data_IF_334586503463
#
_entry.id   IF_334586503463
#
_cell.length_a   1.000
_cell.length_b   1.000
_cell.length_c   1.000
_cell.angle_alpha   90.00
_cell.angle_beta   90.00
_cell.angle_gamma   90.00
#
_symmetry.space_group_name_H-M   'P 1'
#
loop_
_entity.id
_entity.type
_entity.pdbx_description
1 polymer ?
#
# COMPACT_ATOMS: atom_id res chain seq x y z
N UNK A 1 34.23 -88.75 75.39
CA UNK A 1 35.43 -88.66 75.10
C UNK A 1 35.82 -86.88 74.88
N UNK A 2 36.92 -86.03 75.31
CA UNK A 2 36.83 -84.42 75.37
C UNK A 2 36.67 -84.40 73.17
N UNK A 3 37.55 -85.41 73.06
CA UNK A 3 37.75 -85.09 71.77
C UNK A 3 36.25 -86.02 70.88
N UNK A 4 35.38 -86.61 71.45
CA UNK A 4 34.05 -86.73 70.75
C UNK A 4 33.46 -85.58 70.81
N UNK A 5 33.38 -84.83 72.32
CA UNK A 5 32.53 -83.58 72.46
C UNK A 5 33.18 -82.77 71.46
N UNK A 6 34.26 -81.69 71.72
CA UNK A 6 34.82 -81.16 70.43
C UNK A 6 34.40 -81.33 69.00
N UNK A 7 34.32 -82.72 68.21
CA UNK A 7 34.16 -83.18 67.15
C UNK A 7 32.57 -82.85 67.23
N UNK A 8 31.70 -82.96 68.27
CA UNK A 8 30.26 -82.66 68.23
C UNK A 8 29.97 -81.15 67.94
N UNK A 9 30.43 -80.48 69.26
CA UNK A 9 30.37 -79.10 68.77
C UNK A 9 30.90 -78.01 67.80
N UNK A 10 32.39 -78.73 67.33
CA UNK A 10 32.83 -77.89 66.06
C UNK A 10 32.38 -78.30 64.57
N UNK A 11 31.76 -79.85 64.60
CA UNK A 11 31.33 -80.32 63.25
C UNK A 11 30.00 -80.40 63.30
N UNK A 12 29.33 -80.69 64.38
CA UNK A 12 27.86 -81.01 64.25
C UNK A 12 26.78 -79.74 64.67
N UNK A 13 27.25 -79.20 66.00
CA UNK A 13 26.25 -78.05 66.22
C UNK A 13 26.99 -76.87 66.13
N UNK A 14 28.05 -76.38 65.17
CA UNK A 14 27.92 -75.43 64.64
C UNK A 14 28.99 -74.23 65.71
N UNK A 15 29.17 -74.95 66.84
CA UNK A 15 29.95 -74.09 68.00
C UNK A 15 31.85 -74.22 67.71
N UNK A 16 31.75 -72.86 66.97
CA UNK A 16 33.24 -73.17 66.74
C UNK A 16 34.17 -72.49 67.79
N UNK A 17 35.15 -73.27 67.90
CA UNK A 17 36.38 -72.97 69.22
C UNK A 17 36.47 -73.58 69.88
N UNK A 18 36.41 -74.88 69.88
CA UNK A 18 36.34 -75.83 70.66
C UNK A 18 37.37 -76.37 70.91
N UNK A 19 38.33 -76.84 72.22
CA UNK A 19 39.77 -77.83 72.15
C UNK A 19 39.25 -78.76 73.15
N UNK A 20 40.04 -79.76 72.58
CA UNK A 20 39.95 -81.29 73.78
C UNK A 20 41.14 -81.14 74.50
N UNK A 21 40.80 -80.69 75.81
CA UNK A 21 41.85 -81.16 77.50
C UNK A 21 41.89 -82.57 77.80
N UNK A 22 42.82 -83.63 77.21
CA UNK A 22 42.56 -85.11 77.90
C UNK A 22 44.15 -84.95 78.38
N UNK A 23 43.97 -85.24 79.83
CA UNK A 23 44.97 -85.36 80.88
C UNK A 23 45.46 -86.80 81.09
N UNK A 24 47.10 -86.93 80.78
CA UNK A 24 48.01 -88.44 80.50
C UNK A 24 47.58 -89.27 79.92
N UNK A 25 47.38 -88.56 78.38
CA UNK A 25 47.52 -89.04 77.27
C UNK A 25 49.08 -89.02 76.64
N UNK A 26 49.37 -89.72 75.86
CA UNK A 26 50.69 -90.34 75.42
C UNK A 26 50.40 -90.82 73.80
N UNK A 27 51.62 -91.16 73.03
CA UNK A 27 51.51 -91.55 71.86
C UNK A 27 50.51 -91.43 70.76
N UNK A 28 50.19 -92.44 70.36
CA UNK A 28 48.58 -92.35 69.08
C UNK A 28 47.50 -91.34 69.59
N UNK A 29 46.90 -91.07 70.78
CA UNK A 29 46.26 -90.86 71.34
C UNK A 29 46.11 -89.22 72.16
N UNK A 30 47.57 -88.80 72.09
CA UNK A 30 48.06 -87.36 72.08
C UNK A 30 48.10 -87.02 70.61
N UNK A 31 48.79 -87.36 69.44
CA UNK A 31 48.90 -87.22 68.10
C UNK A 31 47.07 -86.94 67.68
N UNK A 32 46.37 -87.79 68.02
CA UNK A 32 45.23 -87.84 67.64
C UNK A 32 44.58 -86.62 68.49
N UNK A 33 44.55 -86.03 69.77
CA UNK A 33 44.02 -85.09 70.30
C UNK A 33 44.10 -84.05 69.67
N UNK A 34 45.72 -83.67 69.44
CA UNK A 34 46.09 -82.74 68.84
C UNK A 34 45.89 -82.34 67.11
N UNK A 35 45.83 -83.72 66.65
CA UNK A 35 45.10 -83.54 65.26
C UNK A 35 43.57 -82.88 65.09
N UNK A 36 42.69 -83.25 66.15
CA UNK A 36 41.61 -83.11 66.29
C UNK A 36 41.37 -81.45 66.83
N UNK A 37 42.33 -80.90 67.58
CA UNK A 37 42.38 -79.40 67.96
C UNK A 37 42.81 -78.58 66.63
N UNK A 38 43.53 -78.82 65.92
CA UNK A 38 44.12 -78.70 64.71
C UNK A 38 43.16 -78.14 63.91
N UNK A 39 42.36 -79.42 63.73
CA UNK A 39 41.07 -79.77 62.81
C UNK A 39 40.15 -78.82 63.15
N UNK A 40 39.40 -78.87 64.08
CA UNK A 40 38.69 -77.93 65.16
C UNK A 40 39.19 -76.12 64.82
N UNK A 41 40.24 -75.98 65.18
CA UNK A 41 40.64 -74.93 65.16
C UNK A 41 40.65 -73.77 63.97
N UNK A 42 41.01 -74.96 62.40
CA UNK A 42 41.17 -74.60 61.19
C UNK A 42 40.13 -74.27 60.66
N UNK A 43 39.09 -75.09 61.05
CA UNK A 43 37.76 -75.62 60.57
C UNK A 43 36.89 -73.96 61.44
N UNK A 44 37.31 -73.60 62.65
CA UNK A 44 36.82 -72.53 63.57
C UNK A 44 37.18 -71.06 62.61
N UNK A 45 38.44 -71.16 62.63
CA UNK A 45 38.75 -69.88 61.87
C UNK A 45 38.59 -69.66 60.76
N UNK A 46 38.31 -70.80 59.64
CA UNK A 46 38.16 -70.37 58.11
C UNK A 46 36.59 -70.52 58.08
N UNK A 47 35.68 -70.56 59.11
CA UNK A 47 34.17 -70.43 58.82
C UNK A 47 34.19 -69.24 59.32
N UNK A 48 34.46 -69.41 60.53
CA UNK A 48 34.36 -67.79 61.09
C UNK A 48 34.65 -66.93 60.32
N UNK A 49 35.95 -66.60 59.49
CA UNK A 49 36.25 -65.25 58.53
C UNK A 49 35.49 -65.24 57.43
N UNK A 50 34.92 -66.99 56.64
CA UNK A 50 34.04 -67.03 56.07
C UNK A 50 32.33 -65.82 56.79
N UNK A 51 31.86 -66.50 57.68
CA UNK A 51 30.60 -65.82 57.74
C UNK A 51 30.99 -64.21 57.96
N UNK A 52 32.01 -63.75 58.88
CA UNK A 52 32.71 -62.13 58.53
C UNK A 52 32.60 -61.57 57.33
N UNK A 53 33.11 -62.13 56.35
CA UNK A 53 32.73 -61.34 54.91
C UNK A 53 31.56 -61.58 54.63
N UNK A 54 30.83 -62.96 54.56
CA UNK A 54 29.23 -63.06 53.79
C UNK A 54 28.60 -61.94 54.46
N UNK A 55 29.08 -61.72 55.75
CA UNK A 55 28.08 -60.86 56.76
C UNK A 55 28.08 -59.14 56.39
N UNK A 56 29.32 -59.14 56.52
CA UNK A 56 29.90 -57.81 55.82
C UNK A 56 29.53 -57.14 54.37
N UNK A 57 29.40 -58.44 53.17
CA UNK A 57 28.49 -58.21 52.30
C UNK A 57 27.12 -57.92 52.19
N UNK A 58 26.22 -58.55 53.05
CA UNK A 58 25.22 -58.63 53.51
C UNK A 58 24.93 -57.54 53.54
N UNK A 59 25.78 -56.58 54.67
CA UNK A 59 25.67 -55.45 55.38
C UNK A 59 26.27 -54.29 54.39
N UNK A 60 26.26 -54.22 52.64
CA UNK A 60 26.71 -53.88 51.74
C UNK A 60 28.79 -53.49 51.69
N UNK A 61 28.63 -53.81 53.10
CA UNK A 61 30.56 -53.46 52.91
C UNK A 61 31.17 -54.52 51.95
N UNK A 62 32.22 -53.92 50.76
CA UNK A 62 32.70 -55.21 50.17
C UNK A 62 33.87 -54.66 49.96
N UNK A 63 34.48 -53.85 51.26
CA UNK A 63 35.81 -53.99 51.35
C UNK A 63 36.75 -55.26 51.75
N UNK A 64 35.60 -55.97 52.60
CA UNK A 64 36.36 -57.08 53.07
C UNK A 64 36.46 -58.57 51.99
N UNK A 65 37.68 -59.15 52.82
CA UNK A 65 38.08 -60.77 51.76
C UNK A 65 37.92 -61.55 52.73
N UNK A 66 37.87 -62.49 52.27
CA UNK A 66 38.94 -64.29 53.25
C UNK A 66 40.43 -64.10 52.92
N UNK A 67 40.69 -63.65 54.30
CA UNK A 67 42.33 -63.85 54.13
C UNK A 67 42.73 -64.82 54.81
N UNK A 68 42.04 -66.10 55.49
CA UNK A 68 42.83 -67.03 56.15
C UNK A 68 43.10 -67.85 55.08
N UNK A 69 44.26 -68.86 55.60
CA UNK A 69 44.60 -69.79 55.08
C UNK A 69 43.91 -70.92 54.69
N UNK A 70 43.95 -71.32 53.41
CA UNK A 70 42.69 -73.11 53.20
C UNK A 70 43.02 -73.71 52.02
N UNK A 71 42.76 -74.69 52.03
CA UNK A 71 43.19 -76.00 51.24
C UNK A 71 41.97 -76.76 51.10
N UNK A 72 42.46 -77.31 49.66
CA UNK A 72 41.17 -78.13 49.47
C UNK A 72 39.62 -77.44 48.65
N UNK A 73 38.31 -77.98 49.28
CA UNK A 73 37.04 -77.46 48.92
C UNK A 73 36.86 -76.21 49.53
N UNK A 74 37.64 -75.85 50.92
CA UNK A 74 37.60 -74.50 51.33
C UNK A 74 38.10 -73.41 51.06
N UNK A 75 39.23 -73.86 50.22
CA UNK A 75 39.98 -72.94 48.80
C UNK A 75 39.14 -72.59 48.18
N UNK A 76 38.72 -73.36 47.38
CA UNK A 76 37.71 -72.71 46.63
C UNK A 76 36.21 -72.10 46.77
N UNK A 77 35.90 -72.60 47.71
CA UNK A 77 35.13 -71.25 48.90
C UNK A 77 35.50 -70.41 48.84
N UNK A 78 36.73 -70.07 49.24
CA UNK A 78 37.36 -68.84 49.83
C UNK A 78 36.95 -68.01 48.21
N UNK A 79 38.13 -68.78 47.35
CA UNK A 79 38.11 -68.04 46.23
C UNK A 79 36.56 -67.71 45.44
N UNK A 80 35.84 -68.38 45.36
CA UNK A 80 34.14 -67.89 45.13
C UNK A 80 33.93 -66.99 45.53
N UNK A 81 33.52 -66.87 47.09
CA UNK A 81 32.94 -66.08 48.10
C UNK A 81 34.41 -64.68 48.04
N UNK A 82 35.59 -64.48 47.28
CA UNK A 82 35.87 -63.27 47.24
C UNK A 82 36.24 -62.59 46.15
N UNK A 83 36.11 -63.92 44.85
CA UNK A 83 35.50 -62.89 43.25
C UNK A 83 34.23 -62.67 43.48
N UNK A 84 32.99 -63.17 43.89
CA UNK A 84 31.90 -62.89 44.31
C UNK A 84 31.62 -61.28 45.05
N UNK A 85 32.72 -61.31 45.78
CA UNK A 85 32.73 -59.68 46.80
C UNK A 85 33.84 -58.69 45.39
N UNK A 86 34.08 -59.14 44.44
CA UNK A 86 35.30 -58.32 43.97
C UNK A 86 34.09 -58.09 42.94
N UNK A 87 33.53 -58.88 42.16
CA UNK A 87 31.90 -58.72 41.09
C UNK A 87 31.04 -57.77 41.94
N UNK A 88 31.21 -57.69 42.60
CA UNK A 88 29.78 -56.81 43.59
C UNK A 88 30.62 -55.81 43.44
N UNK A 89 32.08 -55.87 44.10
CA UNK A 89 32.64 -53.73 44.27
C UNK A 89 32.90 -53.48 42.96
N UNK A 90 33.27 -53.94 42.12
CA UNK A 90 33.54 -53.35 40.58
C UNK A 90 31.86 -52.74 40.41
N UNK A 91 30.45 -53.87 40.06
CA UNK A 91 29.28 -53.67 40.12
C UNK A 91 29.17 -52.21 40.11
N UNK A 92 29.06 -52.53 41.55
CA UNK A 92 28.77 -50.85 42.76
C UNK A 92 29.66 -49.90 42.28
N UNK A 93 30.66 -49.83 42.08
CA UNK A 93 31.58 -48.46 41.68
C UNK A 93 30.95 -48.03 40.12
N UNK A 94 30.46 -49.21 39.47
CA UNK A 94 30.60 -48.66 37.40
C UNK A 94 29.45 -48.38 37.84
N UNK A 95 28.40 -48.99 38.67
CA UNK A 95 26.65 -48.66 38.55
C UNK A 95 26.79 -47.10 39.12
N UNK A 96 27.20 -46.95 40.09
CA UNK A 96 27.49 -45.28 41.25
C UNK A 96 27.88 -44.57 39.85
N UNK A 97 29.05 -44.88 38.87
CA UNK A 97 29.77 -43.77 38.73
C UNK A 97 28.77 -43.63 37.19
N UNK A 98 28.07 -44.39 36.67
CA UNK A 98 27.26 -44.44 35.34
C UNK A 98 26.27 -43.65 35.73
N UNK A 99 25.69 -44.12 36.88
CA UNK A 99 24.64 -43.31 37.33
C UNK A 99 24.84 -41.69 37.72
N UNK A 100 26.10 -41.28 38.19
CA UNK A 100 26.72 -40.21 38.01
C UNK A 100 26.65 -39.11 37.30
N UNK A 101 27.11 -39.95 35.83
CA UNK A 101 27.79 -39.65 34.64
C UNK A 101 26.67 -38.65 34.02
N UNK A 102 26.09 -39.98 33.71
CA UNK A 102 24.97 -40.14 32.79
C UNK A 102 23.59 -39.56 33.31
N UNK A 103 23.67 -39.74 35.09
CA UNK A 103 22.06 -39.05 35.46
C UNK A 103 21.76 -37.78 36.19
N UNK A 104 23.55 -37.00 36.49
CA UNK A 104 23.33 -35.83 37.08
C UNK A 104 24.08 -35.13 36.84
N UNK A 105 25.70 -35.66 36.38
CA UNK A 105 26.62 -34.39 35.33
C UNK A 105 26.10 -34.29 33.73
N UNK A 106 25.30 -35.34 33.14
CA UNK A 106 24.83 -34.99 31.79
C UNK A 106 26.01 -35.52 30.88
N UNK A 107 26.53 -36.48 31.35
CA UNK A 107 27.92 -36.59 30.60
C UNK A 107 27.28 -37.68 29.86
N UNK A 108 26.95 -38.17 28.87
CA UNK A 108 26.37 -38.51 27.82
C UNK A 108 27.10 -39.25 27.28
N UNK A 109 27.24 -40.67 27.76
CA UNK A 109 27.67 -41.88 26.66
C UNK A 109 28.80 -42.98 27.87
N UNK A 110 28.68 -42.72 29.17
CA UNK A 110 28.83 -43.63 30.20
C UNK A 110 28.54 -44.99 30.10
N UNK A 111 29.14 -45.89 30.33
CA UNK A 111 28.85 -47.08 30.69
C UNK A 111 29.55 -47.65 31.55
N UNK A 112 29.03 -48.50 31.94
CA UNK A 112 29.48 -49.42 32.88
C UNK A 112 30.38 -50.74 32.66
N UNK A 113 31.70 -50.55 32.50
CA UNK A 113 32.39 -52.27 32.71
C UNK A 113 32.75 -53.06 33.51
N UNK A 114 31.98 -53.98 33.61
CA UNK A 114 32.45 -55.37 34.92
C UNK A 114 32.99 -56.23 34.38
N UNK A 115 33.93 -56.55 34.26
CA UNK A 115 34.74 -57.79 33.92
C UNK A 115 34.80 -59.14 34.33
N UNK A 116 34.62 -60.04 33.78
CA UNK A 116 34.32 -61.72 34.48
C UNK A 116 33.00 -61.73 34.68
N UNK A 117 31.97 -61.18 34.40
CA UNK A 117 30.83 -60.92 34.84
C UNK A 117 29.70 -62.08 33.70
N UNK A 118 28.64 -63.19 34.69
CA UNK A 118 28.34 -63.89 33.50
C UNK A 118 26.89 -64.36 34.51
N UNK A 119 26.08 -64.94 34.13
CA UNK A 119 24.75 -65.02 34.31
C UNK A 119 23.64 -63.48 34.88
N UNK A 120 23.22 -63.31 35.82
CA UNK A 120 22.70 -62.01 36.23
C UNK A 120 23.10 -61.29 36.52
N UNK A 121 24.24 -61.30 36.51
CA UNK A 121 25.88 -59.84 36.66
C UNK A 121 25.96 -59.21 35.62
N UNK A 122 25.93 -60.15 34.09
CA UNK A 122 25.52 -59.53 32.79
C UNK A 122 25.09 -58.98 32.67
N UNK A 123 23.62 -59.80 32.56
CA UNK A 123 22.07 -58.87 32.35
C UNK A 123 21.73 -57.85 33.22
N UNK A 124 22.27 -57.63 34.28
CA UNK A 124 22.41 -56.58 35.55
C UNK A 124 23.19 -55.62 34.35
N UNK A 125 24.50 -55.70 33.97
CA UNK A 125 25.41 -54.59 33.40
C UNK A 125 24.70 -54.43 32.21
N UNK A 126 24.49 -54.79 31.23
CA UNK A 126 23.80 -55.07 29.96
C UNK A 126 22.25 -54.10 30.18
N UNK A 127 21.14 -54.18 31.13
CA UNK A 127 20.72 -53.20 31.53
C UNK A 127 20.54 -52.10 31.92
N UNK A 128 21.82 -51.67 32.72
CA UNK A 128 22.29 -50.70 32.96
C UNK A 128 22.68 -49.30 31.40
N UNK A 129 23.61 -51.09 30.74
CA UNK A 129 24.29 -49.93 29.64
C UNK A 129 23.16 -49.61 28.62
N UNK A 130 21.87 -50.66 28.44
CA UNK A 130 20.88 -50.08 27.83
C UNK A 130 20.38 -48.40 27.71
N UNK A 131 19.93 -48.85 29.47
CA UNK A 131 19.38 -47.44 30.03
C UNK A 131 20.33 -46.76 29.84
N UNK A 132 21.45 -46.29 29.58
CA UNK A 132 22.75 -45.09 29.90
C UNK A 132 22.56 -44.46 28.42
N UNK A 133 22.69 -46.05 27.39
CA UNK A 133 22.96 -45.51 25.84
C UNK A 133 21.16 -44.99 25.32
N UNK A 134 20.49 -45.58 25.99
CA UNK A 134 19.09 -44.89 25.71
C UNK A 134 18.58 -43.66 25.64
N UNK A 135 19.14 -42.86 27.28
CA UNK A 135 18.98 -41.29 27.60
C UNK A 135 19.97 -40.85 26.78
N UNK A 136 21.31 -41.53 26.55
CA UNK A 136 22.34 -40.64 26.03
C UNK A 136 21.56 -40.03 24.75
N UNK A 137 21.49 -41.34 24.09
CA UNK A 137 20.49 -40.81 22.37
C UNK A 137 19.60 -39.97 22.14
N UNK A 138 18.83 -39.90 23.01
CA UNK A 138 17.48 -39.39 23.53
C UNK A 138 18.13 -38.22 23.65
N UNK A 139 18.77 -37.66 24.65
CA UNK A 139 19.01 -36.57 25.12
C UNK A 139 20.07 -35.31 23.99
N UNK A 140 20.90 -36.44 23.44
CA UNK A 140 21.57 -35.86 22.45
C UNK A 140 21.27 -35.02 21.41
N UNK A 141 19.98 -36.01 20.78
CA UNK A 141 19.31 -35.74 19.96
C UNK A 141 18.40 -34.73 19.63
N UNK A 142 17.69 -34.83 20.97
CA UNK A 142 16.83 -33.59 21.42
C UNK A 142 17.24 -32.17 21.31
N UNK A 143 18.89 -32.44 21.87
CA UNK A 143 20.04 -31.15 22.29
C UNK A 143 20.04 -30.77 20.94
N UNK A 144 20.05 -31.64 19.99
CA UNK A 144 20.73 -31.74 18.38
C UNK A 144 19.30 -30.76 17.86
N UNK A 145 18.66 -31.05 17.80
CA UNK A 145 16.99 -30.75 17.39
C UNK A 145 16.68 -29.21 17.70
N UNK A 146 17.05 -28.96 18.89
CA UNK A 146 16.69 -27.82 19.53
C UNK A 146 17.57 -26.89 19.72
N UNK A 147 18.62 -27.12 19.25
CA UNK A 147 20.02 -25.76 18.76
C UNK A 147 19.87 -25.80 17.11
N UNK A 148 19.13 -26.40 16.27
CA UNK A 148 19.61 -26.35 15.08
C UNK A 148 17.75 -25.11 14.93
N UNK A 149 16.69 -25.52 16.13
CA UNK A 149 15.96 -24.50 15.76
C UNK A 149 16.35 -23.15 16.24
N UNK A 150 16.98 -22.99 17.38
CA UNK A 150 17.56 -22.33 18.13
C UNK A 150 18.33 -21.31 16.95
N UNK A 151 19.19 -21.75 16.05
CA UNK A 151 19.62 -21.38 14.79
C UNK A 151 19.40 -21.30 13.44
N UNK A 152 17.86 -21.56 13.16
CA UNK A 152 16.90 -21.12 12.17
C UNK A 152 16.86 -22.19 11.35
N UNK A 153 17.35 -23.48 11.38
CA UNK A 153 17.25 -24.65 10.81
C UNK A 153 15.75 -25.40 11.43
N UNK A 154 14.53 -25.33 10.56
CA UNK A 154 13.73 -26.11 10.99
C UNK A 154 13.34 -27.62 10.22
N UNK A 155 14.60 -28.11 9.65
CA UNK A 155 14.43 -29.15 8.64
C UNK A 155 14.27 -30.67 9.52
N UNK A 156 15.30 -30.21 10.86
CA UNK A 156 15.50 -31.24 11.29
C UNK A 156 14.79 -31.50 12.74
N UNK A 157 14.35 -32.78 12.85
CA UNK A 157 13.79 -33.54 13.87
C UNK A 157 14.59 -34.95 14.84
N UNK A 158 13.44 -34.74 15.76
CA UNK A 158 13.63 -35.49 17.09
C UNK A 158 13.37 -37.03 16.09
N UNK A 159 14.47 -37.86 15.82
CA UNK A 159 14.33 -39.64 15.05
C UNK A 159 14.67 -40.40 15.87
N UNK A 160 15.25 -40.69 17.31
CA UNK A 160 15.41 -41.79 17.96
C UNK A 160 14.46 -41.78 18.39
N UNK A 161 13.75 -43.54 18.60
CA UNK A 161 13.36 -44.18 19.43
C UNK A 161 13.04 -43.90 20.54
N UNK A 162 11.89 -43.48 21.00
CA UNK A 162 11.63 -43.17 22.42
C UNK A 162 10.01 -43.79 23.05
N UNK A 163 9.78 -43.81 23.99
CA UNK A 163 8.71 -44.33 24.87
C UNK A 163 8.15 -43.96 26.39
N UNK A 164 7.10 -43.46 26.88
CA UNK A 164 6.64 -42.77 27.44
C UNK A 164 6.52 -41.45 27.41
N UNK A 165 7.12 -40.51 28.26
CA UNK A 165 7.33 -39.13 28.67
C UNK A 165 8.70 -38.29 27.93
N UNK A 166 9.34 -39.42 27.15
CA UNK A 166 9.92 -39.15 26.48
C UNK A 166 9.88 -39.15 24.77
N UNK A 167 8.74 -39.79 24.54
CA UNK A 167 7.97 -40.03 23.52
C UNK A 167 7.29 -38.67 23.22
N UNK A 168 6.26 -38.30 24.81
CA UNK A 168 5.47 -37.36 24.35
C UNK A 168 6.64 -36.13 24.21
N UNK A 169 7.48 -35.97 24.66
CA UNK A 169 8.41 -34.28 24.74
C UNK A 169 9.29 -34.69 23.20
N UNK A 170 9.22 -36.01 22.39
CA UNK A 170 9.82 -36.34 21.14
C UNK A 170 8.94 -35.39 20.15
N UNK A 171 7.55 -35.98 20.25
CA UNK A 171 6.25 -35.57 20.10
C UNK A 171 5.96 -33.89 20.11
N UNK A 172 6.19 -33.33 21.13
CA UNK A 172 5.70 -32.28 21.51
C UNK A 172 6.73 -31.30 20.69
N UNK A 173 8.29 -31.14 21.10
CA UNK A 173 9.37 -30.67 20.29
C UNK A 173 8.84 -31.05 18.90
N UNK A 174 8.93 -31.98 17.86
CA UNK A 174 8.66 -32.50 16.70
C UNK A 174 7.53 -31.40 16.08
N UNK A 175 6.56 -31.74 16.78
CA UNK A 175 5.32 -30.19 16.13
C UNK A 175 5.19 -29.13 16.34
N UNK A 176 6.16 -28.66 17.48
CA UNK A 176 6.73 -27.56 17.18
C UNK A 176 8.17 -26.99 16.43
N UNK A 177 8.47 -27.68 15.78
CA UNK A 177 9.34 -27.62 14.79
C UNK A 177 8.47 -27.40 13.48
N UNK A 178 7.07 -28.42 13.37
CA UNK A 178 6.36 -28.71 12.11
C UNK A 178 5.85 -26.91 12.03
N UNK A 179 5.28 -26.49 13.06
CA UNK A 179 4.53 -25.14 13.44
C UNK A 179 5.54 -24.21 12.66
N UNK A 180 6.15 -24.19 13.44
CA UNK A 180 7.40 -23.47 12.75
C UNK A 180 7.89 -23.06 11.27
N UNK A 181 7.82 -24.14 10.69
CA UNK A 181 8.47 -24.34 9.93
C UNK A 181 7.44 -24.04 8.72
N UNK A 182 5.96 -24.12 9.08
CA UNK A 182 5.07 -24.01 8.45
C UNK A 182 4.74 -22.50 8.18
N UNK A 183 4.48 -21.39 9.50
CA UNK A 183 4.65 -20.40 10.09
C UNK A 183 5.84 -19.50 9.11
N UNK A 184 6.70 -20.04 9.06
CA UNK A 184 8.37 -19.80 8.16
C UNK A 184 7.56 -19.30 6.14
N UNK A 185 7.57 -20.72 6.22
CA UNK A 185 7.13 -20.72 4.91
C UNK A 185 5.70 -19.70 4.62
N UNK A 186 4.69 -20.04 5.10
CA UNK A 186 3.73 -19.28 4.50
C UNK A 186 4.02 -17.66 5.03
N UNK A 187 4.21 -17.04 5.49
CA UNK A 187 5.34 -15.71 6.15
C UNK A 187 6.02 -15.08 5.26
N UNK A 188 6.96 -16.41 4.60
CA UNK A 188 8.07 -15.97 3.32
C UNK A 188 7.27 -16.45 2.09
N UNK A 189 5.75 -17.00 1.56
CA UNK A 189 4.96 -16.99 0.75
C UNK A 189 4.34 -15.35 0.46
N UNK A 190 3.43 -15.20 1.83
CA UNK A 190 3.08 -14.05 1.73
C UNK A 190 3.42 -12.49 0.83
N UNK A 191 5.16 -12.73 2.02
CA UNK A 191 5.55 -11.66 1.76
C UNK A 191 5.92 -11.47 0.60
N UNK A 192 6.16 -12.36 0.04
CA UNK A 192 6.80 -12.92 -1.83
C UNK A 192 5.74 -12.08 -2.49
N UNK A 193 4.14 -12.86 -2.50
CA UNK A 193 3.38 -12.21 -3.08
C UNK A 193 2.96 -10.97 -2.70
N UNK A 194 2.84 -10.16 -1.65
CA UNK A 194 2.58 -8.79 -1.56
C UNK A 194 3.45 -8.25 -2.38
N UNK A 195 5.30 -8.63 -1.85
CA UNK A 195 6.32 -7.34 -2.52
C UNK A 195 6.52 -8.03 -4.16
N UNK A 196 6.64 -9.13 -4.45
CA UNK A 196 7.06 -9.16 -5.68
C UNK A 196 6.23 -9.51 -6.48
N UNK A 197 5.09 -10.65 -6.59
CA UNK A 197 3.99 -10.83 -7.37
C UNK A 197 3.30 -9.45 -7.82
N UNK A 198 3.11 -8.88 -6.60
CA UNK A 198 1.89 -7.26 -6.66
C UNK A 198 0.60 -8.35 -6.03
N UNK A 199 0.44 -9.27 -5.67
CA UNK A 199 -0.65 -9.87 -5.96
C UNK A 199 -1.19 -10.03 -4.22
N UNK A 200 -1.66 -8.66 -4.39
CA UNK A 200 -2.52 -8.09 -3.32
C UNK A 200 -4.00 -9.30 -2.58
N UNK A 201 -4.02 -10.05 -1.13
CA UNK A 201 -5.27 -10.34 -0.49
C UNK A 201 -4.55 -11.91 -0.25
N UNK A 202 -3.17 -11.69 -0.61
CA UNK A 202 -2.47 -13.40 0.11
C UNK A 202 -2.57 -13.38 1.57
N UNK A 203 -3.05 -14.33 2.07
CA UNK A 203 -3.31 -14.62 3.36
C UNK A 203 -2.27 -15.88 4.33
N UNK A 204 -1.75 -15.82 5.25
CA UNK A 204 -0.94 -17.07 6.53
C UNK A 204 -2.27 -17.92 6.57
N UNK A 205 -2.16 -19.21 6.03
CA UNK A 205 -2.98 -20.61 6.75
C UNK A 205 -1.90 -21.16 7.23
N UNK A 206 -1.76 -21.45 8.63
CA UNK A 206 -0.90 -22.11 9.33
C UNK A 206 -2.10 -23.56 10.08
N UNK A 207 -1.94 -24.03 9.93
CA UNK A 207 -3.06 -25.08 10.41
C UNK A 207 -2.63 -25.59 11.78
N UNK A 208 -3.55 -25.98 13.32
CA UNK A 208 -3.47 -25.85 14.18
C UNK A 208 -2.24 -25.30 14.90
N UNK A 209 -2.37 -23.77 14.62
CA UNK A 209 -1.57 -22.97 15.51
C UNK A 209 -2.56 -22.39 16.65
N UNK A 210 -1.94 -22.52 18.04
CA UNK A 210 -3.21 -21.73 18.90
C UNK A 210 -2.23 -20.75 19.94
N UNK A 211 -2.59 -19.97 20.94
CA UNK A 211 -1.80 -19.13 21.55
C UNK A 211 -1.02 -18.21 20.63
N UNK A 212 -0.56 -17.48 21.15
CA UNK A 212 1.12 -16.83 20.45
C UNK A 212 1.05 -17.21 18.48
N UNK A 213 1.45 -18.01 18.80
CA UNK A 213 1.19 -18.45 16.83
C UNK A 213 -0.23 -18.33 16.09
N UNK A 214 -1.00 -18.16 16.92
CA UNK A 214 -2.54 -17.85 16.50
C UNK A 214 -2.38 -16.41 15.91
N UNK A 215 -2.21 -15.66 16.96
CA UNK A 215 -2.20 -14.11 17.31
C UNK A 215 -1.14 -13.81 16.21
N UNK A 216 -0.04 -14.42 16.23
CA UNK A 216 1.13 -14.07 14.92
C UNK A 216 0.29 -14.13 13.90
N UNK A 217 0.11 -15.19 13.27
CA UNK A 217 -0.48 -15.47 11.79
C UNK A 217 -1.86 -14.67 12.02
N UNK A 218 -2.50 -14.16 12.99
CA UNK A 218 -3.79 -13.72 12.75
C UNK A 218 -3.34 -11.72 12.33
N UNK A 219 -2.51 -11.42 13.24
CA UNK A 219 -1.59 -10.16 12.61
C UNK A 219 -1.08 -9.84 11.36
N UNK A 220 -0.35 -10.79 10.95
CA UNK A 220 0.01 -10.50 9.35
C UNK A 220 -1.14 -10.74 8.37
N UNK A 221 -2.45 -11.56 8.66
CA UNK A 221 -3.03 -11.72 7.81
C UNK A 221 -3.81 -10.11 7.64
N UNK A 222 -4.18 -9.64 9.14
CA UNK A 222 -4.62 -8.60 9.58
C UNK A 222 -4.19 -7.22 8.38
N UNK A 223 -2.66 -7.03 8.69
CA UNK A 223 -1.71 -6.05 8.15
C UNK A 223 -1.50 -6.12 6.50
N UNK A 224 -2.00 -7.73 6.35
CA UNK A 224 -1.77 -8.00 4.56
C UNK A 224 -3.23 -7.46 4.22
N UNK A 225 -4.18 -7.85 4.77
CA UNK A 225 -5.56 -7.20 4.45
C UNK A 225 -5.76 -5.78 4.47
N UNK A 226 -5.27 -5.00 4.89
CA UNK A 226 -5.75 -3.73 5.32
C UNK A 226 -4.61 -3.12 4.44
N UNK A 227 -3.25 -3.30 3.85
CA UNK A 227 -2.64 -3.15 3.14
C UNK A 227 -3.04 -3.43 1.80
N UNK A 228 -3.70 -4.66 1.12
CA UNK A 228 -4.38 -4.72 0.20
C UNK A 228 -5.94 -3.94 0.04
N UNK A 229 -6.35 -3.40 0.89
CA UNK A 229 -7.94 -2.61 0.70
C UNK A 229 -7.12 -1.21 0.45
N UNK A 230 -6.29 -0.89 1.29
CA UNK A 230 -5.94 0.39 0.92
C UNK A 230 -5.42 0.59 -0.71
N UNK A 231 -4.47 -0.01 -0.63
CA UNK A 231 -3.67 -0.11 -2.37
C UNK A 231 -4.43 -0.24 -3.24
N UNK A 232 -5.83 -1.10 -2.94
CA UNK A 232 -6.93 -1.63 -4.14
C UNK A 232 -7.28 -0.61 -4.27
N UNK A 233 -7.97 0.36 -3.42
CA UNK A 233 -9.11 1.43 -3.32
C UNK A 233 -8.50 2.54 -3.75
N UNK A 234 -6.82 2.85 -3.88
CA UNK A 234 -6.05 3.63 -4.06
C UNK A 234 -6.32 3.60 -5.83
N UNK A 235 -5.99 2.18 -5.96
CA UNK A 235 -5.88 2.09 -7.73
C UNK A 235 -7.58 2.12 -8.31
N UNK A 236 -8.16 2.09 -7.34
CA UNK A 236 -9.40 1.88 -8.12
C UNK A 236 -9.62 3.48 -8.28
N UNK A 237 -9.34 4.62 -7.22
CA UNK A 237 -9.80 6.21 -7.56
C UNK A 237 -9.05 6.58 -8.24
N UNK A 238 -7.70 6.34 -8.50
CA UNK A 238 -6.58 6.48 -9.35
C UNK A 238 -7.07 6.12 -11.36
N UNK A 239 -7.72 5.00 -11.25
CA UNK A 239 -7.86 4.89 -12.43
C UNK A 239 -9.49 5.29 -13.04
N UNK A 240 -10.73 5.88 -11.92
CA UNK A 240 -11.68 6.50 -12.16
C UNK A 240 -10.90 8.01 -12.48
N UNK A 241 -10.38 8.77 -11.98
CA UNK A 241 -9.44 10.11 -12.09
C UNK A 241 -9.10 9.78 -13.76
N UNK A 242 -8.38 8.96 -14.35
CA UNK A 242 -7.80 8.95 -15.46
C UNK A 242 -8.70 8.53 -16.38
N UNK A 243 -9.52 7.99 -16.08
CA UNK A 243 -11.19 7.86 -17.12
C UNK A 243 -12.03 8.59 -16.86
N UNK A 244 -11.31 9.84 -15.92
CA UNK A 244 -12.20 11.21 -15.82
C UNK A 244 -13.52 11.21 -15.01
N UNK A 245 -13.38 10.16 -14.28
CA UNK A 245 -14.58 10.40 -13.17
C UNK A 245 -13.65 10.88 -12.02
N UNK A 246 -14.14 11.93 -12.11
CA UNK A 246 -13.83 12.91 -10.30
C UNK A 246 -15.31 12.99 -9.57
N UNK A 247 -16.05 11.97 -9.32
CA UNK A 247 -17.03 11.17 -8.41
C UNK A 247 -16.56 10.63 -7.27
N UNK A 248 -15.30 9.47 -7.69
CA UNK A 248 -15.07 8.92 -6.83
C UNK A 248 -13.98 9.20 -5.74
N UNK A 249 -13.59 9.19 -4.60
CA UNK A 249 -12.50 9.47 -3.61
C UNK A 249 -12.42 8.02 -2.96
N UNK A 250 -11.27 7.85 -2.00
CA UNK A 250 -10.63 7.28 -1.46
C UNK A 250 -11.26 6.94 -0.16
N UNK A 251 -12.25 5.59 0.85
CA UNK A 251 -12.60 5.88 1.54
C UNK A 251 -12.37 5.14 2.67
N UNK A 252 -11.04 4.30 2.55
CA UNK A 252 -10.99 3.07 3.24
C UNK A 252 -10.30 3.92 4.82
N UNK A 253 -10.48 3.28 5.82
CA UNK A 253 -9.82 3.73 6.72
C UNK A 253 -8.06 3.60 6.88
N UNK A 254 -7.11 4.64 6.98
CA UNK A 254 -5.70 4.98 6.62
C UNK A 254 -5.42 5.79 7.96
N UNK A 255 -4.50 5.33 8.72
CA UNK A 255 -3.03 5.82 9.34
C UNK A 255 -2.17 6.06 8.57
N UNK A 256 -1.17 7.50 9.05
CA UNK A 256 0.13 7.33 9.14
C UNK A 256 0.74 7.06 7.77
N UNK A 257 1.35 7.34 6.96
CA UNK A 257 2.13 7.63 5.15
C UNK A 257 0.93 7.26 4.25
N UNK A 258 -0.12 6.29 4.76
CA UNK A 258 -1.03 6.16 3.73
C UNK A 258 -2.13 6.98 3.69
N UNK A 259 -2.64 7.42 4.91
CA UNK A 259 -3.44 8.49 4.94
C UNK A 259 -3.18 10.00 4.60
N UNK A 260 -1.87 10.34 4.42
CA UNK A 260 -1.05 11.52 3.86
C UNK A 260 -1.06 10.99 2.39
N UNK A 261 -1.06 9.63 2.07
CA UNK A 261 -1.43 9.31 0.25
C UNK A 261 -3.00 9.62 0.09
N UNK A 262 -3.68 9.09 1.12
CA UNK A 262 -5.36 9.17 0.44
C UNK A 262 -5.99 10.78 1.03
N UNK A 263 -4.98 11.36 1.74
CA UNK A 263 -5.66 12.64 1.25
C UNK A 263 -4.94 13.48 0.82
N UNK A 264 -4.00 13.11 -0.25
CA UNK A 264 -2.88 13.91 -1.04
C UNK A 264 -3.99 13.51 -2.19
N UNK A 265 -4.34 12.25 -2.58
CA UNK A 265 -4.86 11.81 -3.52
C UNK A 265 -6.51 12.35 -3.55
N UNK A 266 -7.10 12.40 -2.93
CA UNK A 266 -8.09 13.21 -2.41
C UNK A 266 -8.36 14.40 -2.90
N UNK A 267 -7.40 15.24 -1.82
CA UNK A 267 -7.35 16.66 -2.56
C UNK A 267 -6.97 16.89 -4.02
N UNK A 268 -6.72 16.14 -4.55
CA UNK A 268 -6.19 16.23 -6.26
C UNK A 268 -7.82 15.88 -6.86
N UNK A 269 -8.35 15.12 -6.48
CA UNK A 269 -9.41 14.58 -6.70
C UNK A 269 -10.48 16.14 -6.59
N UNK A 270 -10.82 16.70 -5.73
CA UNK A 270 -11.28 17.73 -5.38
C UNK A 270 -10.97 18.81 -6.06
N UNK A 271 -9.59 19.29 -6.66
CA UNK A 271 -9.28 20.67 -7.32
C UNK A 271 -9.48 20.27 -8.69
N UNK A 272 -9.44 18.69 -8.94
CA UNK A 272 -9.73 18.51 -10.24
C UNK A 272 -11.11 18.60 -10.94
N UNK A 273 -12.15 18.45 -10.05
CA UNK A 273 -13.49 18.13 -10.10
C UNK A 273 -14.29 19.78 -9.99
N UNK A 274 -13.25 20.60 -8.54
CA UNK A 274 -13.36 22.29 -9.10
C UNK A 274 -13.15 22.48 -10.12
N UNK A 275 -11.82 22.42 -10.97
CA UNK A 275 -11.47 23.01 -11.92
C UNK A 275 -12.67 22.60 -13.21
N UNK A 276 -12.92 21.22 -13.52
CA UNK A 276 -13.67 20.84 -14.95
C UNK A 276 -14.99 21.65 -14.52
N UNK A 277 -15.61 21.46 -13.11
CA UNK A 277 -16.65 22.21 -13.16
C UNK A 277 -16.85 23.92 -13.37
N UNK A 278 -15.52 24.40 -12.77
CA UNK A 278 -15.79 26.30 -13.57
C UNK A 278 -15.11 26.22 -14.65
N UNK A 279 -14.54 25.34 -15.43
CA UNK A 279 -14.29 25.50 -16.94
C UNK A 279 -15.49 25.29 -17.65
N UNK A 280 -15.94 23.96 -17.38
CA UNK A 280 -17.47 23.89 -17.92
C UNK A 280 -18.50 25.55 -17.81
N UNK A 281 -18.47 25.53 -16.47
CA UNK A 281 -19.46 26.78 -16.16
C UNK A 281 -18.95 28.55 -16.76
N UNK A 282 -17.80 28.47 -17.51
CA UNK A 282 -17.20 29.63 -18.27
C UNK A 282 -17.63 29.73 -19.18
N UNK A 283 -16.96 28.23 -20.01
CA UNK A 283 -17.31 28.03 -20.87
C UNK A 283 -18.77 27.99 -21.64
N UNK A 284 -19.85 27.60 -20.88
CA UNK A 284 -21.23 28.06 -20.75
C UNK A 284 -21.67 29.59 -20.32
N UNK A 285 -20.98 29.90 -19.64
CA UNK A 285 -21.58 31.34 -19.38
C UNK A 285 -21.45 32.65 -20.61
N UNK A 286 -19.66 32.53 -20.97
CA UNK A 286 -19.15 33.31 -21.54
C UNK A 286 -19.52 32.94 -22.83
N UNK A 287 -19.08 31.55 -23.64
CA UNK A 287 -19.05 31.14 -24.68
C UNK A 287 -20.45 30.86 -25.44
N UNK A 288 -21.42 30.26 -24.66
CA UNK A 288 -22.67 29.63 -25.46
C UNK A 288 -24.17 31.12 -24.59
N UNK A 289 -24.23 31.35 -23.32
CA UNK A 289 -25.07 32.10 -22.79
C UNK A 289 -25.07 33.61 -23.00
N UNK A 290 -23.26 33.97 -23.42
CA UNK A 290 -22.96 35.61 -23.67
C UNK A 290 -23.35 36.40 -23.05
N UNK A 291 -22.98 35.69 -21.54
CA UNK A 291 -22.79 36.20 -20.19
C UNK A 291 -21.82 36.47 -19.54
N UNK A 292 -20.82 38.07 -20.41
CA UNK A 292 -19.73 38.42 -20.36
C UNK A 292 -19.17 38.88 -18.97
N UNK A 293 -18.03 38.86 -18.59
CA UNK A 293 -17.63 39.23 -17.12
C UNK A 293 -17.29 37.80 -16.44
N UNK A 294 -17.62 36.29 -16.77
CA UNK A 294 -17.54 35.13 -15.78
C UNK A 294 -15.98 34.65 -16.26
N UNK A 295 -15.14 34.40 -15.04
CA UNK A 295 -14.12 33.91 -14.51
C UNK A 295 -14.57 32.73 -13.59
N UNK A 296 -13.68 32.03 -13.75
CA UNK A 296 -13.10 30.87 -13.20
C UNK A 296 -12.55 30.92 -12.08
N UNK A 297 -13.15 30.44 -11.16
CA UNK A 297 -12.55 30.89 -9.40
C UNK A 297 -12.23 29.27 -9.03
N UNK A 298 -11.26 28.65 -9.36
CA UNK A 298 -10.33 27.58 -8.70
C UNK A 298 -9.81 27.76 -7.40
N UNK A 299 -10.34 27.57 -6.24
CA UNK A 299 -9.29 27.90 -4.83
C UNK A 299 -8.11 26.94 -4.81
N UNK A 300 -7.42 27.16 -4.35
CA UNK A 300 -5.62 26.32 -3.60
C UNK A 300 -5.06 25.57 -4.67
N UNK A 301 -5.61 26.34 -6.26
CA UNK A 301 -4.57 25.70 -6.64
C UNK A 301 -3.59 26.39 -7.11
N UNK A 302 -2.06 25.84 -7.66
CA UNK A 302 -0.71 26.29 -7.86
C UNK A 302 -0.36 25.58 -8.93
N UNK A 303 0.93 26.13 -9.55
CA UNK A 303 1.72 25.15 -10.66
C UNK A 303 0.61 25.47 -11.84
N UNK A 304 0.93 24.42 -12.67
CA UNK A 304 -0.23 24.53 -13.73
C UNK A 304 -1.59 24.24 -13.61
N UNK A 305 -2.30 24.05 -12.42
CA UNK A 305 -3.79 24.44 -12.40
C UNK A 305 -3.90 26.15 -12.09
N UNK A 306 -3.36 26.59 -11.65
CA UNK A 306 -3.04 28.06 -11.87
C UNK A 306 -3.13 28.50 -12.79
N UNK A 307 -2.08 28.06 -13.86
CA UNK A 307 -2.16 28.62 -15.27
C UNK A 307 -2.72 28.47 -15.87
N UNK A 308 -3.33 27.39 -16.09
CA UNK A 308 -4.62 26.63 -16.47
C UNK A 308 -6.05 27.76 -16.32
N UNK A 309 -6.20 27.91 -14.95
CA UNK A 309 -7.13 29.02 -14.55
C UNK A 309 -6.90 30.38 -14.98
N UNK A 310 -6.24 31.06 -15.28
CA UNK A 310 -5.44 32.10 -15.59
C UNK A 310 -5.52 32.23 -16.87
N UNK A 311 -5.11 31.28 -17.61
CA UNK A 311 -5.74 31.05 -19.18
C UNK A 311 -6.91 31.05 -19.90
N UNK A 312 -7.76 30.40 -18.99
CA UNK A 312 -9.21 30.55 -19.25
C UNK A 312 -9.83 31.76 -18.74
N UNK A 313 -9.21 32.48 -17.51
CA UNK A 313 -9.81 33.84 -17.20
C UNK A 313 -9.29 35.22 -18.24
N UNK A 314 -7.95 34.85 -19.04
CA UNK A 314 -7.52 35.34 -19.81
C UNK A 314 -8.69 35.41 -21.54
N UNK A 315 -8.40 34.20 -21.40
CA UNK A 315 -9.73 34.56 -22.41
C UNK A 315 -10.83 34.58 -22.79
N UNK A 316 -11.54 34.85 -21.30
CA UNK A 316 -13.12 34.72 -20.89
C UNK A 316 -13.12 36.92 -21.26
N UNK A 317 -12.16 37.42 -20.45
CA UNK A 317 -12.17 38.64 -20.13
C UNK A 317 -11.78 38.98 -21.81
N UNK A 318 -10.91 38.72 -22.37
CA UNK A 318 -10.69 39.21 -24.15
C UNK A 318 -11.89 38.96 -24.27
N UNK A 319 -12.57 38.16 -24.92
CA UNK A 319 -13.82 37.78 -25.78
C UNK A 319 -15.18 38.90 -24.90
N UNK A 320 -15.22 38.79 -23.72
CA UNK A 320 -15.57 39.94 -22.72
C UNK A 320 -15.52 41.52 -23.41
N UNK A 321 -14.43 41.59 -22.98
CA UNK A 321 -14.26 43.52 -23.86
C UNK A 321 -14.52 43.15 -25.52
N UNK A 322 -13.54 42.19 -25.82
CA UNK A 322 -14.09 42.19 -27.56
C UNK A 322 -15.77 42.61 -27.97
N UNK A 323 -16.60 41.73 -27.34
CA UNK A 323 -17.58 41.75 -27.67
C UNK A 323 -18.21 43.31 -26.99
N UNK A 324 -17.75 43.28 -25.69
CA UNK A 324 -18.90 44.47 -25.26
C UNK A 324 -18.38 45.58 -26.21
N UNK A 325 -17.01 46.45 -26.33
CA UNK A 325 -16.63 47.19 -27.38
C UNK A 325 -17.35 47.44 -28.49
N UNK A 326 -17.38 45.85 -29.28
CA UNK A 326 -18.37 45.84 -30.47
C UNK A 326 -20.22 46.72 -30.11
N UNK A 327 -20.64 46.08 -29.02
CA UNK A 327 -21.79 46.42 -28.50
C UNK A 327 -22.03 48.35 -28.58
N UNK A 328 -20.99 48.39 -27.67
CA UNK A 328 -20.98 50.36 -27.87
C UNK A 328 -21.10 51.06 -28.72
N UNK A 329 -20.32 50.26 -29.96
CA UNK A 329 -20.07 51.08 -31.14
C UNK A 329 -21.66 50.87 -31.79
N UNK A 330 -22.20 49.44 -32.04
CA UNK A 330 -23.29 49.15 -32.53
C UNK A 330 -24.17 49.79 -31.89
N UNK A 331 -24.40 49.77 -30.84
CA UNK A 331 -25.50 50.68 -30.00
C UNK A 331 -25.44 52.39 -30.13
N UNK A 332 -24.12 52.68 -30.06
CA UNK A 332 -24.39 54.61 -30.56
C UNK A 332 -24.41 54.93 -32.06
N UNK A 333 -24.16 53.74 -33.00
CA UNK A 333 -24.83 53.92 -34.28
C UNK A 333 -26.06 53.95 -34.23
N UNK A 334 -26.53 52.64 -33.69
CA UNK A 334 -28.54 52.68 -33.61
C UNK A 334 -28.91 54.45 -33.12
N UNK A 335 -28.42 54.93 -32.08
CA UNK A 335 -28.67 56.41 -31.90
C UNK A 335 -28.53 57.44 -32.42
N UNK A 336 -27.69 57.18 -33.81
CA UNK A 336 -27.34 57.75 -34.59
C UNK A 336 -26.07 58.78 -33.93
N UNK A 337 -24.96 58.26 -33.37
CA UNK A 337 -24.08 58.46 -32.59
C UNK A 337 -22.83 57.76 -33.70
N UNK A 338 -22.79 58.88 -34.72
CA UNK A 338 -21.31 58.11 -35.61
C UNK A 338 -20.34 58.40 -35.22
N UNK A 339 -19.86 58.91 -34.16
CA UNK A 339 -18.53 59.62 -33.47
C UNK A 339 -17.77 58.38 -33.17
N UNK A 340 -18.47 57.25 -32.67
CA UNK A 340 -17.70 55.96 -32.15
C UNK A 340 -17.47 55.09 -32.75
N UNK A 341 -16.00 54.39 -32.81
CA UNK A 341 -15.03 53.49 -33.47
C UNK A 341 -14.77 52.47 -32.45
N UNK A 342 -14.37 51.22 -32.79
CA UNK A 342 -13.56 49.72 -32.22
C UNK A 342 -12.30 50.71 -32.25
N UNK A 343 -11.47 50.84 -31.20
CA UNK A 343 -10.15 51.08 -30.81
C UNK A 343 -9.54 50.11 -30.36
N UNK A 344 -10.00 49.16 -29.58
CA UNK A 344 -8.90 48.00 -28.59
C UNK A 344 -8.36 47.59 -30.03
N UNK A 345 -7.25 47.03 -29.30
CA UNK A 345 -6.10 45.91 -30.52
C UNK A 345 -6.48 44.58 -30.59
N UNK A 346 -6.77 44.18 -31.48
CA UNK A 346 -7.46 42.80 -31.74
C UNK A 346 -7.21 42.11 -32.84
N UNK A 347 -7.04 40.88 -33.07
CA UNK A 347 -6.59 40.01 -33.72
C UNK A 347 -7.32 38.88 -34.27
N UNK A 348 -7.34 38.30 -35.41
CA UNK A 348 -7.83 37.11 -36.19
C UNK A 348 -8.93 37.60 -36.63
N UNK A 349 -10.32 37.36 -36.46
CA UNK A 349 -11.57 37.09 -36.95
C UNK A 349 -12.12 38.40 -36.31
N UNK A 350 -12.53 38.57 -34.86
CA UNK A 350 -12.43 39.49 -34.38
C UNK A 350 -12.29 41.10 -34.89
N UNK A 351 -10.72 41.28 -35.55
CA UNK A 351 -9.99 42.28 -36.48
C UNK A 351 -10.91 43.12 -37.37
N UNK A 352 -11.26 41.67 -38.44
CA UNK A 352 -12.20 41.96 -39.75
C UNK A 352 -13.58 42.05 -39.22
N UNK A 353 -14.13 41.83 -38.45
CA UNK A 353 -14.91 42.07 -37.58
C UNK A 353 -14.90 43.44 -36.89
N UNK A 354 -13.62 44.32 -36.48
CA UNK A 354 -13.75 45.35 -36.32
C UNK A 354 -13.65 46.15 -37.53
N UNK A 355 -12.82 46.11 -38.02
CA UNK A 355 -12.81 46.57 -39.70
C UNK A 355 -14.18 47.15 -40.48
N UNK A 356 -14.80 45.73 -40.44
CA UNK A 356 -15.96 46.11 -40.66
C UNK A 356 -16.94 47.11 -40.54
N UNK A 357 -17.15 47.09 -38.97
CA UNK A 357 -18.11 48.10 -38.38
C UNK A 357 -17.53 49.06 -38.47
N UNK A 358 -16.44 49.54 -38.23
CA UNK A 358 -15.42 51.17 -38.31
C UNK A 358 -15.77 51.21 -39.87
N UNK A 359 -15.79 50.50 -40.82
CA UNK A 359 -16.29 51.02 -42.28
C UNK A 359 -17.38 51.36 -42.31
N UNK A 360 -18.29 50.44 -41.65
CA UNK A 360 -20.10 50.62 -41.98
C UNK A 360 -20.36 51.91 -41.27
N UNK A 361 -19.74 52.46 -40.22
CA UNK A 361 -19.65 53.44 -38.97
C UNK A 361 -19.01 54.76 -40.40
N UNK A 362 -17.68 54.77 -41.41
CA UNK A 362 -17.11 55.76 -41.93
C UNK A 362 -18.00 55.97 -42.51
N UNK A 363 -18.83 54.99 -43.89
CA UNK A 363 -20.15 55.50 -44.82
C UNK A 363 -20.72 56.10 -44.28
N UNK A 364 -21.67 55.75 -42.87
CA UNK A 364 -22.73 55.86 -42.55
C UNK A 364 -22.55 57.74 -42.34
N UNK A 365 -21.62 57.99 -41.36
CA UNK A 365 -20.87 59.57 -41.42
C UNK A 365 -20.65 60.29 -42.70
N UNK A 366 -20.11 59.67 -43.14
CA UNK A 366 -20.11 60.11 -45.09
C UNK A 366 -21.16 60.57 -45.41
N UNK A 367 -22.17 59.37 -45.36
CA UNK A 367 -23.61 59.29 -46.11
C UNK A 367 -24.58 60.90 -45.35
N UNK A 368 -24.63 60.52 -43.55
CA UNK A 368 -25.39 61.62 -43.07
C UNK A 368 -24.67 63.27 -43.29
N UNK A 369 -23.56 63.14 -43.42
CA UNK A 369 -23.04 64.40 -43.71
C UNK A 369 -23.54 65.04 -44.92
N UNK A 370 -23.06 64.47 -45.75
CA UNK A 370 -23.91 64.51 -47.22
C UNK A 370 -25.14 64.93 -47.86
N UNK A 371 -25.90 64.08 -47.28
CA UNK A 371 -27.48 64.37 -47.63
C UNK A 371 -27.70 65.52 -46.37
N UNK A 372 -26.83 66.11 -45.36
CA UNK A 372 -27.71 67.06 -44.57
C UNK A 372 -26.61 68.19 -45.31
N UNK A 373 -25.68 68.42 -45.74
CA UNK A 373 -24.87 69.13 -46.40
C UNK A 373 -26.25 69.23 -48.11
N UNK A 374 -26.74 68.54 -48.46
CA UNK A 374 -27.29 68.77 -49.90
C UNK A 374 -28.87 69.37 -49.43
N UNK A 375 -29.24 68.53 -48.38
CA UNK A 375 -30.41 69.05 -47.88
C UNK A 375 -30.48 71.02 -47.59
N UNK A 376 -29.31 71.02 -47.06
CA UNK A 376 -29.07 72.67 -46.65
C UNK A 376 -29.05 73.47 -48.08
N UNK A 377 -28.08 73.37 -48.74
CA UNK A 377 -27.64 73.79 -49.82
C UNK A 377 -29.13 74.40 -51.24
N UNK A 378 -29.38 72.67 -50.92
CA UNK A 378 -30.57 73.19 -52.38
C UNK A 378 -31.73 73.43 -51.48
N UNK A 379 -32.26 72.95 -49.65
CA UNK A 379 -33.36 73.22 -48.99
C UNK A 379 -33.60 74.46 -48.86
N UNK A 380 -32.33 75.00 -47.86
CA UNK A 380 -32.48 76.21 -46.89
C UNK A 380 -31.78 77.24 -47.43
N UNK A 381 -30.31 77.25 -47.92
CA UNK A 381 -29.40 78.28 -48.59
C UNK A 381 -30.23 78.53 -50.11
N UNK A 382 -31.24 77.91 -50.57
CA UNK A 382 -31.42 78.06 -52.00
C UNK A 382 -30.03 78.16 -53.40
N UNK A 383 -29.02 77.71 -52.83
CA UNK A 383 -27.89 77.02 -53.92
C UNK A 383 -28.37 75.80 -54.90
N UNK A 384 -28.88 76.32 -55.33
CA UNK A 384 -29.07 75.03 -56.57
C UNK A 384 -28.23 73.99 -56.92
N UNK A 385 -28.62 72.85 -57.50
CA UNK A 385 -27.24 71.86 -57.94
C UNK A 385 -26.26 71.28 -57.12
N UNK A 386 -26.72 71.52 -56.10
CA UNK A 386 -25.58 70.48 -54.75
C UNK A 386 -26.53 69.28 -55.15
N UNK A 387 -25.31 68.17 -54.95
CA UNK A 387 -25.57 66.91 -55.32
C UNK A 387 -24.56 66.19 -54.01
N UNK A 388 -25.06 65.15 -53.28
CA UNK A 388 -24.20 64.25 -52.45
C UNK A 388 -23.27 63.68 -53.31
N UNK A 389 -22.03 63.69 -52.48
CA UNK A 389 -21.38 62.46 -53.08
C UNK A 389 -20.45 61.50 -51.85
N UNK A 390 -21.06 60.52 -51.86
CA UNK A 390 -20.56 59.35 -50.91
C UNK A 390 -19.72 58.47 -51.49
N UNK A 391 -18.36 58.17 -51.19
CA UNK A 391 -17.33 57.34 -51.92
C UNK A 391 -17.59 55.92 -51.35
N UNK A 392 -17.25 54.81 -52.13
CA UNK A 392 -17.00 54.05 -51.76
C UNK A 392 -18.51 53.02 -51.33
N UNK A 393 -19.78 53.27 -51.35
CA UNK A 393 -21.14 52.82 -51.33
C UNK A 393 -21.62 51.72 -52.29
N UNK A 394 -22.16 50.82 -52.16
CA UNK A 394 -22.64 50.04 -53.00
C UNK A 394 -24.32 49.65 -52.52
N UNK A 395 -25.06 48.82 -53.09
CA UNK A 395 -26.72 48.27 -52.82
C UNK A 395 -27.02 49.62 -52.49
N UNK A 396 -27.90 49.79 -51.22
CA UNK A 396 -28.79 50.18 -50.84
C UNK A 396 -28.10 51.82 -50.13
N UNK A 397 -26.67 51.86 -49.97
CA UNK A 397 -26.30 52.97 -50.10
C UNK A 397 -26.38 53.92 -51.05
N UNK A 398 -25.85 53.42 -52.22
CA UNK A 398 -25.83 53.78 -53.49
C UNK A 398 -27.37 53.98 -54.30
N UNK A 399 -28.04 53.38 -53.91
CA UNK A 399 -29.87 53.89 -53.93
C UNK A 399 -30.14 54.73 -53.42
N UNK A 400 -29.48 55.20 -52.40
CA UNK A 400 -30.52 56.08 -51.47
C UNK A 400 -29.46 57.60 -51.99
N UNK A 401 -28.28 57.62 -51.78
CA UNK A 401 -27.61 58.85 -52.12
C UNK A 401 -27.87 59.34 -53.48
N UNK A 402 -28.68 58.08 -55.30
CA UNK A 402 -29.03 58.69 -56.33
C UNK A 402 -30.03 59.55 -55.75
N UNK A 403 -31.31 58.50 -54.89
CA UNK A 403 -32.70 59.45 -54.65
C UNK A 403 -32.35 60.61 -54.34
N UNK A 404 -31.92 60.82 -53.47
CA UNK A 404 -31.30 62.01 -52.94
C UNK A 404 -31.01 63.11 -53.94
N UNK A 405 -29.52 62.62 -54.90
CA UNK A 405 -29.43 63.54 -56.00
C UNK A 405 -30.23 63.75 -56.95
N UNK A 406 -31.53 62.66 -57.18
CA UNK A 406 -32.40 62.90 -58.30
C UNK A 406 -33.50 63.71 -57.21
N UNK A 407 -34.05 63.96 -56.12
CA UNK A 407 -34.80 65.00 -55.62
C UNK A 407 -34.46 66.32 -55.78
N UNK A 408 -32.60 66.60 -55.17
CA UNK A 408 -32.16 67.63 -55.47
C UNK A 408 -32.35 68.59 -56.82
N UNK A 409 -32.12 67.46 -57.90
CA UNK A 409 -31.95 67.58 -59.43
C UNK A 409 -32.97 68.23 -59.73
N UNK A 410 -34.31 67.19 -59.24
CA UNK A 410 -35.86 67.69 -59.73
C UNK A 410 -36.52 69.26 -58.93
N UNK A 411 -35.85 69.17 -57.91
CA UNK A 411 -35.83 70.58 -57.29
C UNK A 411 -34.91 71.90 -57.86
N UNK A 412 -34.08 71.48 -58.02
CA UNK A 412 -32.91 72.87 -59.22
C UNK A 412 -33.20 73.11 -60.41
N UNK A 413 -34.08 71.54 -60.91
CA UNK A 413 -34.22 72.53 -62.55
C UNK A 413 -36.01 73.36 -62.24
N UNK A 414 -36.70 72.71 -61.17
CA UNK A 414 -38.23 73.26 -61.22
C UNK A 414 -37.86 74.62 -60.18
N UNK A 415 -36.89 74.71 -59.22
CA UNK A 415 -36.78 75.90 -59.30
C UNK A 415 -36.17 77.66 -60.14
N UNK A 416 -34.75 76.38 -60.80
CA UNK A 416 -34.14 77.59 -61.69
C UNK A 416 -35.22 77.71 -62.69
N UNK A 417 -35.72 76.51 -63.66
CA UNK A 417 -37.24 76.88 -64.83
C UNK A 417 -38.14 78.21 -64.42
N UNK A 418 -38.27 77.80 -62.80
CA UNK A 418 -39.45 79.30 -62.41
C UNK A 418 -38.80 80.88 -62.02
N UNK A 419 -37.73 80.67 -61.79
CA UNK A 419 -36.56 81.83 -61.67
C UNK A 419 -36.32 82.67 -62.90
N UNK A 420 -36.09 81.58 -64.05
CA UNK A 420 -35.74 82.39 -65.39
C UNK A 420 -37.26 82.76 -65.85
N UNK A 421 -38.45 82.26 -65.49
CA UNK A 421 -39.96 82.38 -66.40
C UNK A 421 -40.16 83.33 -66.34
N UNK A 422 -40.03 84.08 -64.31
CA UNK A 422 -40.70 84.85 -63.45
C UNK A 422 -39.37 86.26 -63.84
N UNK A 423 -37.58 85.81 -64.12
CA UNK A 423 -37.46 87.25 -64.56
C UNK A 423 -37.44 87.48 -65.68
N UNK A 424 -37.73 86.65 -66.63
CA UNK A 424 -38.27 87.25 -67.64
C UNK A 424 -39.66 88.18 -68.16
N UNK A 425 -40.68 87.89 -67.37
CA UNK A 425 -41.86 88.01 -67.01
C UNK A 425 -41.59 89.85 -65.91
N UNK A 426 -40.73 89.71 -65.39
CA UNK A 426 -40.58 91.15 -64.97
C UNK A 426 -39.51 92.26 -65.48
N UNK A 427 -38.87 91.39 -66.79
CA UNK A 427 -38.10 92.45 -67.41
C UNK A 427 -39.05 92.37 -68.96
N UNK A 428 -40.38 91.93 -68.71
CA UNK A 428 -41.57 92.42 -69.52
C UNK A 428 -41.31 91.22 -71.21
N UNK A 429 -40.62 90.28 -70.91
CA UNK A 429 -40.07 89.11 -71.48
C UNK A 429 -41.56 88.15 -71.62
N UNK A 430 -42.74 88.11 -71.80
CA UNK A 430 -44.05 87.47 -71.96
C UNK A 430 -43.40 86.07 -72.79
N UNK A 431 -42.81 85.89 -73.62
CA UNK A 431 -42.68 84.68 -74.39
C UNK A 431 -42.25 83.78 -73.68
N UNK A 432 -41.82 83.67 -72.33
CA UNK A 432 -41.57 82.30 -71.87
C UNK A 432 -42.11 81.90 -70.96
N UNK A 433 -42.19 80.38 -71.11
CA UNK A 433 -43.30 79.78 -70.09
C UNK A 433 -42.45 78.48 -69.29
N UNK A 434 -42.91 77.97 -68.17
CA UNK A 434 -42.31 76.70 -67.45
C UNK A 434 -42.37 75.68 -68.55
N UNK A 435 -41.77 75.10 -68.77
CA UNK A 435 -41.35 73.50 -69.23
C UNK A 435 -41.16 72.54 -68.54
N UNK A 436 -40.54 72.59 -67.70
CA UNK A 436 -39.86 71.34 -66.67
C UNK A 436 -41.23 70.61 -66.65
N UNK A 437 -41.35 69.00 -66.55
CA UNK A 437 -41.88 68.21 -66.33
C UNK A 437 -41.85 68.57 -64.75
N UNK A 438 -42.91 68.58 -64.19
CA UNK A 438 -43.05 68.63 -62.72
C UNK A 438 -44.80 67.90 -62.72
N UNK A 439 -44.74 67.26 -61.08
CA UNK A 439 -46.15 66.29 -60.86
C UNK A 439 -46.27 67.64 -59.43
N UNK A 440 -47.51 67.06 -59.09
CA UNK A 440 -48.24 67.40 -57.71
C UNK A 440 -48.30 68.79 -57.68
N UNK A 441 -48.23 69.27 -56.58
CA UNK A 441 -48.35 70.92 -56.16
C UNK A 441 -46.94 72.17 -57.16
N UNK A 442 -45.86 71.41 -57.14
CA UNK A 442 -45.16 72.31 -58.57
C UNK A 442 -46.02 72.41 -60.07
N UNK A 443 -46.66 71.41 -59.99
CA UNK A 443 -47.59 71.20 -61.54
C UNK A 443 -48.74 72.31 -61.42
N UNK A 444 -49.03 72.72 -60.29
CA UNK A 444 -50.22 73.46 -59.88
C UNK A 444 -49.60 75.17 -59.93
N UNK A 445 -48.42 75.25 -59.16
CA UNK A 445 -47.55 76.88 -59.47
C UNK A 445 -47.14 76.47 -61.12
N UNK A 446 -46.41 76.08 -61.61
CA UNK A 446 -46.23 75.92 -63.32
C UNK A 446 -47.52 76.44 -63.79
N UNK A 447 -48.64 75.61 -63.75
CA UNK A 447 -49.68 75.95 -64.57
C UNK A 447 -50.14 77.54 -64.14
N UNK A 448 -50.34 77.88 -62.93
CA UNK A 448 -50.22 78.89 -62.59
C UNK A 448 -49.80 80.29 -62.70
N UNK A 449 -48.59 80.28 -63.18
CA UNK A 449 -47.49 81.27 -63.79
C UNK A 449 -47.59 81.03 -65.58
N UNK A 450 -47.70 79.84 -65.46
CA UNK A 450 -48.07 79.88 -67.26
C UNK A 450 -49.33 81.02 -67.07
N UNK A 451 -49.98 80.68 -66.58
CA UNK A 451 -51.59 81.48 -66.65
C UNK A 451 -51.53 82.89 -66.51
N UNK A 452 -50.83 83.23 -65.84
CA UNK A 452 -49.91 84.66 -65.26
C UNK A 452 -49.41 85.31 -66.71
N UNK A 453 -48.60 84.43 -67.11
CA UNK A 453 -47.50 84.94 -68.28
C UNK A 453 -48.82 84.83 -69.44
N UNK A 454 -49.48 83.98 -69.53
CA UNK A 454 -50.44 84.69 -70.43
C UNK A 454 -51.36 85.27 -70.49
N UNK A 455 -51.75 85.58 -69.34
CA UNK A 455 -52.34 86.69 -68.95
C UNK A 455 -52.32 88.20 -69.24
N UNK A 456 -50.68 88.55 -68.41
CA UNK A 456 -50.17 89.51 -68.26
C UNK A 456 -49.69 89.67 -70.40
N UNK A 457 -49.99 88.43 -70.79
CA UNK A 457 -49.34 88.84 -72.63
C UNK A 457 -50.49 88.84 -73.16
N UNK A 458 -51.94 88.85 -72.83
CA UNK A 458 -52.97 89.51 -73.66
C UNK A 458 -53.25 91.08 -73.09
N UNK A 459 -52.96 91.83 -72.00
CA UNK A 459 -52.72 93.62 -71.26
C UNK A 459 -52.07 93.94 -72.20
N UNK A 460 -50.62 93.13 -72.65
CA UNK A 460 -49.72 94.19 -72.92
C UNK A 460 -49.71 94.43 -74.71
#
# INVERSE_FOLDING_TARGET
SEVTRVAREVGTEGKLGGQADVKGVSGTWYDLTESVNDMASNLTNQVRNIAVVTTAVANGDLGKKITEEAQGEILELKNTINTMVDQLSTFGSEVTRVAREVGTEGILGGQADVKGVSGTWRDLTESVNYMATNLTNQVRNIAEVTTAVATGDLSKKIAVDAKGEILQLKSTINTMVDQLSTFASEVTRVAREVSNDGKLGGRADVKGVSGTWKDLTDSVNYMASTLTDQVRNIAEVTTAVAKGDLSKQITVNATGEILELKNTINTMVDQLSTFASEVTRVAREVGTEGKLGGQANVKGVSGTWKDLTESVNDMASNLTNQVRNIAVVTTAVANGDLSKKITEDVQGEILELKNTINTMVDQLSTFASEVTRVAREVGTDGRLGGQAQVKGVAGTWKDLTESVNDMASNLTDQVRNIADVTTAVAKGDLSLKITVDVKGEMLQLKSTINTMVDQLSNFA
#
